data_IF_466843355187
#
_entry.id   IF_466843355187
#
_cell.length_a   1.000
_cell.length_b   1.000
_cell.length_c   1.000
_cell.angle_alpha   90.00
_cell.angle_beta   90.00
_cell.angle_gamma   90.00
#
_symmetry.space_group_name_H-M   'P 1'
#
loop_
_entity.id
_entity.type
_entity.pdbx_description
1 polymer ?
#
# COMPACT_ATOMS: atom_id res chain seq x y z
N UNK A 1 -8.07 -6.06 -4.95
CA UNK A 1 -8.30 -4.24 -4.78
C UNK A 1 -7.76 -3.66 -3.83
N UNK A 2 -7.09 -2.47 -4.15
CA UNK A 2 -6.80 -1.51 -2.97
C UNK A 2 -8.28 -0.44 -2.86
N UNK A 3 -8.68 -0.34 -1.69
CA UNK A 3 -9.85 0.72 -1.71
C UNK A 3 -9.46 1.64 -0.84
N UNK A 4 -8.89 1.77 -0.16
CA UNK A 4 -7.96 3.32 0.90
C UNK A 4 -6.30 3.21 0.82
N UNK A 5 -6.31 4.28 1.22
CA UNK A 5 -3.71 4.21 1.73
C UNK A 5 -4.74 5.37 2.46
N UNK A 6 -3.73 5.28 3.89
CA UNK A 6 -3.89 5.28 5.35
C UNK A 6 -2.40 5.59 5.31
N UNK A 7 -2.04 6.68 6.03
CA UNK A 7 -0.63 7.18 6.59
C UNK A 7 -0.55 7.70 7.65
N UNK A 8 0.61 7.64 8.52
CA UNK A 8 1.16 8.50 9.63
C UNK A 8 2.32 8.97 9.69
N UNK A 9 2.39 10.39 10.27
CA UNK A 9 1.44 11.05 10.80
C UNK A 9 0.04 11.81 10.14
N UNK A 10 -1.32 12.28 10.42
CA UNK A 10 -1.92 12.46 9.85
C UNK A 10 -1.69 13.89 8.69
N UNK A 11 -1.20 14.71 9.62
CA UNK A 11 -0.71 15.94 9.15
C UNK A 11 0.87 16.36 8.93
N UNK A 12 1.30 14.93 8.29
CA UNK A 12 2.45 15.42 8.07
C UNK A 12 3.06 16.67 8.10
N UNK A 13 5.16 16.67 8.76
CA UNK A 13 5.24 17.94 8.08
C UNK A 13 6.71 17.68 7.49
N UNK A 14 7.36 18.54 6.74
CA UNK A 14 9.03 18.29 5.89
C UNK A 14 9.40 17.45 6.98
N UNK A 15 10.18 16.33 6.66
CA UNK A 15 10.77 15.78 7.54
C UNK A 15 10.65 14.68 8.51
N UNK A 16 8.86 14.51 8.65
CA UNK A 16 8.62 13.47 9.54
C UNK A 16 9.05 12.27 8.83
N UNK A 17 8.99 11.24 9.47
CA UNK A 17 8.70 9.70 8.90
C UNK A 17 7.34 9.50 8.49
N UNK A 18 7.23 9.31 7.64
CA UNK A 18 5.76 8.73 7.33
C UNK A 18 5.59 7.20 6.86
N UNK A 19 4.70 6.23 7.95
CA UNK A 19 4.60 5.19 7.92
C UNK A 19 3.26 4.87 6.90
N UNK A 20 3.39 4.11 5.32
CA UNK A 20 1.98 4.14 4.68
C UNK A 20 1.27 2.67 4.78
N UNK A 21 -0.39 2.29 5.06
CA UNK A 21 -1.54 1.78 5.09
C UNK A 21 -2.13 1.65 3.40
N UNK A 22 -1.99 0.39 3.60
CA UNK A 22 -3.42 0.10 2.75
C UNK A 22 -4.87 -0.70 2.59
N UNK A 23 -5.64 -0.38 2.63
CA UNK A 23 -6.85 -1.29 2.74
C UNK A 23 -7.18 -1.90 1.34
N UNK A 24 -6.85 -3.35 1.48
CA UNK A 24 -7.11 -3.95 0.80
C UNK A 24 -8.10 -5.39 0.55
N UNK A 25 -9.29 -5.46 -0.70
CA UNK A 25 -10.32 -5.89 -0.49
C UNK A 25 -10.24 -6.87 -1.48
N UNK A 26 -10.59 -8.33 -0.99
CA UNK A 26 -10.89 -9.38 -1.84
C UNK A 26 -12.40 -9.26 -2.58
N UNK A 27 -11.83 -8.79 -4.04
CA UNK A 27 -13.42 -8.64 -4.72
C UNK A 27 -13.74 -9.44 -5.52
N UNK A 28 -13.12 -10.88 -5.81
CA UNK A 28 -13.26 -12.19 -6.14
C UNK A 28 -14.22 -13.11 -5.58
N UNK A 29 -14.97 -13.92 -6.45
CA UNK A 29 -15.58 -14.80 -5.74
C UNK A 29 -15.02 -16.27 -4.94
N UNK A 30 -13.63 -15.96 -4.57
CA UNK A 30 -12.67 -17.20 -3.97
C UNK A 30 -11.78 -16.55 -3.08
N UNK A 31 -11.70 -16.98 -2.23
CA UNK A 31 -10.41 -16.48 -1.21
C UNK A 31 -9.08 -17.13 -2.09
N UNK A 32 -7.76 -15.54 -1.35
CA UNK A 32 -6.58 -15.58 -1.75
C UNK A 32 -6.33 -17.33 -1.64
N UNK A 33 -5.01 -17.43 -1.80
CA UNK A 33 -4.06 -18.58 -1.47
C UNK A 33 -3.77 -18.43 -0.15
N UNK A 34 -3.91 -19.33 1.12
CA UNK A 34 -3.00 -19.51 1.93
C UNK A 34 -1.50 -19.84 2.03
N UNK A 35 -0.48 -19.16 1.76
CA UNK A 35 0.64 -19.46 2.46
C UNK A 35 1.69 -18.74 1.14
N UNK A 36 0.51 -17.41 0.54
CA UNK A 36 1.09 -16.63 -0.83
C UNK A 36 0.82 -15.54 -0.20
N UNK A 37 2.09 -14.54 -0.37
CA UNK A 37 2.25 -13.23 -0.10
C UNK A 37 1.17 -12.66 -0.80
N UNK A 38 0.06 -11.60 -0.05
CA UNK A 38 -0.34 -10.81 -0.65
C UNK A 38 0.14 -9.58 -0.24
N UNK A 39 0.81 -8.81 -1.21
CA UNK A 39 1.88 -7.50 -1.03
C UNK A 39 1.54 -6.44 -1.66
N UNK A 40 1.65 -5.53 -0.90
CA UNK A 40 1.18 -3.93 -1.79
C UNK A 40 2.58 -3.53 -1.16
N UNK A 41 2.55 -2.26 -2.65
CA UNK A 41 4.14 -1.53 -2.50
C UNK A 41 3.61 -0.13 -2.45
N UNK A 42 3.86 0.70 -2.18
CA UNK A 42 3.65 2.17 -2.04
C UNK A 42 4.68 2.97 -2.81
N UNK A 43 4.58 3.99 -3.45
CA UNK A 43 4.59 4.67 -4.79
C UNK A 43 4.56 6.13 -4.48
N UNK A 44 5.60 7.19 -4.86
CA UNK A 44 5.65 8.03 -4.62
C UNK A 44 6.33 8.21 -6.26
N UNK A 45 5.49 8.82 -7.32
CA UNK A 45 5.55 9.26 -8.19
C UNK A 45 5.92 7.41 -8.84
N UNK A 46 6.84 7.05 -9.88
CA UNK A 46 7.10 5.74 -10.61
C UNK A 46 7.65 4.40 -9.69
N UNK A 47 8.50 5.09 -8.08
CA UNK A 47 9.12 4.43 -7.91
C UNK A 47 8.39 3.75 -6.50
N UNK A 48 8.47 1.87 -6.06
CA UNK A 48 8.11 1.96 -4.95
C UNK A 48 8.74 2.31 -3.91
N UNK A 49 8.68 2.72 -2.40
CA UNK A 49 9.79 3.16 -1.30
C UNK A 49 9.74 2.36 -0.11
N UNK A 50 8.21 1.78 -0.08
CA UNK A 50 7.51 0.86 1.04
C UNK A 50 7.49 0.26 0.77
N UNK A 51 7.15 -1.26 1.31
CA UNK A 51 5.54 -2.10 0.96
C UNK A 51 5.59 -3.00 2.03
N UNK A 52 4.21 -3.62 2.28
CA UNK A 52 4.23 -5.09 2.75
C UNK A 52 4.17 -6.20 2.12
N UNK A 53 4.95 -7.02 2.66
CA UNK A 53 5.58 -8.50 2.14
C UNK A 53 5.44 -9.88 3.52
N UNK A 54 4.39 -9.59 4.15
CA UNK A 54 4.22 -10.53 4.80
C UNK A 54 3.11 -11.52 5.24
N UNK A 55 2.04 -10.70 4.46
CA UNK A 55 0.91 -11.32 4.64
C UNK A 55 0.51 -12.16 4.29
N UNK A 56 0.08 -13.50 4.43
CA UNK A 56 -0.20 -14.85 4.28
C UNK A 56 -1.66 -15.61 4.18
N UNK A 57 -2.04 -14.69 5.00
CA UNK A 57 -3.50 -15.51 5.52
C UNK A 57 -4.53 -15.26 4.59
N UNK A 58 -5.67 -16.35 3.87
CA UNK A 58 -6.18 -16.24 3.14
C UNK A 58 -7.28 -15.08 3.29
N UNK A 59 -7.71 -14.60 2.73
CA UNK A 59 -8.63 -13.24 2.23
C UNK A 59 -9.92 -13.58 1.60
N UNK A 60 -10.89 -13.93 2.51
CA UNK A 60 -12.46 -14.67 1.94
C UNK A 60 -12.99 -13.60 0.85
N UNK A 61 -13.92 -13.53 -0.31
CA UNK A 61 -14.65 -12.96 -1.05
C UNK A 61 -15.43 -12.00 0.14
N UNK A 62 -15.33 -10.25 -0.61
CA UNK A 62 -15.68 -9.25 0.47
C UNK A 62 -15.02 -8.73 1.61
N UNK A 63 -13.91 -9.59 1.97
CA UNK A 63 -13.13 -9.54 3.00
C UNK A 63 -11.99 -8.31 2.93
N UNK A 64 -11.83 -7.61 4.17
CA UNK A 64 -10.96 -6.72 4.08
C UNK A 64 -9.52 -6.82 5.19
N UNK A 65 -8.48 -6.43 4.61
CA UNK A 65 -7.00 -6.28 5.71
C UNK A 65 -6.95 -4.69 5.25
N UNK A 66 -5.89 -4.39 6.53
CA UNK A 66 -5.42 -3.48 6.50
C UNK A 66 -3.58 -3.96 6.48
N UNK A 67 -3.14 -3.58 5.37
CA UNK A 67 -1.33 -3.79 5.30
C UNK A 67 -0.54 -2.83 5.20
N UNK A 68 -0.08 -2.60 6.57
CA UNK A 68 0.75 -2.06 6.83
C UNK A 68 2.47 -2.04 5.89
N UNK A 69 2.78 -1.11 5.95
CA UNK A 69 4.18 -1.24 5.28
C UNK A 69 5.29 -1.46 6.39
N UNK A 70 6.11 -2.74 6.23
CA UNK A 70 6.78 -3.10 7.17
C UNK A 70 7.98 -3.32 6.62
N UNK A 71 8.74 -3.01 5.38
CA UNK A 71 9.97 -3.31 4.89
C UNK A 71 9.76 -2.04 3.63
N UNK A 72 10.99 -1.93 2.96
CA UNK A 72 11.16 -0.82 1.84
C UNK A 72 12.61 -0.55 1.26
N UNK A 73 13.16 0.72 0.43
CA UNK A 73 14.17 0.58 0.11
C UNK A 73 15.20 0.79 0.94
N UNK A 74 16.13 0.06 0.90
CA UNK A 74 17.66 0.15 1.92
C UNK A 74 16.93 -0.58 3.46
N UNK A 75 15.84 -1.23 3.84
CA UNK A 75 15.47 -2.10 4.36
C UNK A 75 14.22 -0.87 5.51
N UNK A 76 14.09 -0.04 4.86
CA UNK A 76 13.36 1.48 5.59
C UNK A 76 11.89 0.94 5.57
N UNK A 77 11.17 0.95 6.22
CA UNK A 77 9.50 0.96 5.93
C UNK A 77 9.02 2.49 6.01
N UNK A 78 9.26 3.56 5.73
CA UNK A 78 9.02 4.82 5.95
C UNK A 78 9.38 5.17 5.15
N UNK A 79 8.63 6.71 4.19
CA UNK A 79 9.39 7.44 3.34
C UNK A 79 9.16 8.73 4.46
N UNK A 80 11.02 9.70 3.84
CA UNK A 80 11.18 10.82 4.71
C UNK A 80 10.07 11.92 3.52
N UNK A 81 9.59 13.01 4.84
CA UNK A 81 8.58 13.98 3.99
C UNK A 81 9.20 14.90 3.43
N UNK A 82 8.99 15.09 2.02
CA UNK A 82 9.37 16.36 1.78
C UNK A 82 8.32 17.92 1.55
N UNK A 83 8.44 18.76 2.00
CA UNK A 83 6.82 19.87 1.54
C UNK A 83 6.65 19.84 0.01
N UNK A 84 5.10 19.98 0.11
CA UNK A 84 4.39 20.03 -0.93
C UNK A 84 3.41 18.87 -0.85
N UNK A 85 3.22 18.77 -2.04
CA UNK A 85 1.64 18.15 -2.55
C UNK A 85 2.75 16.83 -3.24
N UNK A 86 1.81 15.47 -2.61
CA UNK A 86 2.54 14.61 -3.23
C UNK A 86 1.78 13.51 -3.63
N UNK A 87 1.64 12.46 -4.32
CA UNK A 87 0.91 11.09 -4.92
C UNK A 87 1.28 10.12 -4.44
N UNK A 88 0.47 9.62 -3.91
CA UNK A 88 0.76 8.38 -3.43
C UNK A 88 0.06 7.18 -4.32
N UNK A 89 0.53 6.62 -4.68
CA UNK A 89 0.16 5.20 -4.87
C UNK A 89 0.27 3.65 -4.53
N UNK A 90 -0.67 3.23 -4.04
CA UNK A 90 -0.75 1.88 -3.65
C UNK A 90 -0.60 0.66 -4.85
N UNK A 91 -0.25 -0.42 -5.10
CA UNK A 91 -0.38 -1.09 -6.14
C UNK A 91 -0.29 -2.63 -4.71
N UNK A 92 -1.49 -3.22 -4.83
CA UNK A 92 -1.89 -4.47 -4.56
C UNK A 92 -0.83 -5.53 -5.65
N UNK A 93 -0.77 -6.69 -5.30
CA UNK A 93 -0.27 -8.16 -5.68
C UNK A 93 0.95 -7.40 -6.93
N UNK A 94 1.57 -6.60 -6.78
CA UNK A 94 2.48 -5.54 -7.06
C UNK A 94 3.02 -6.33 -8.64
N UNK A 95 3.52 -8.08 -8.14
CA UNK A 95 4.08 -8.93 -8.94
C UNK A 95 3.50 -9.92 -9.53
N UNK A 96 2.18 -9.96 -9.19
CA UNK A 96 1.19 -10.60 -10.30
C UNK A 96 1.21 -12.26 -9.67
N UNK A 97 1.37 -12.49 -8.00
CA UNK A 97 1.05 -13.54 -7.33
C UNK A 97 0.12 -14.11 -7.30
N UNK A 98 -0.99 -13.27 -7.49
CA UNK A 98 -2.26 -13.91 -7.39
C UNK A 98 -3.41 -13.40 -8.50
N UNK A 99 -4.01 -14.71 -8.88
CA UNK A 99 -4.63 -14.48 -10.45
C UNK A 99 -6.44 -14.09 -10.05
N UNK A 100 -6.10 -12.48 -10.29
CA UNK A 100 -7.44 -11.59 -10.17
C UNK A 100 -8.49 -11.39 -11.21
N UNK A 101 -9.73 -11.14 -11.34
CA UNK A 101 -10.51 -11.18 -11.93
C UNK A 101 -10.69 -9.87 -13.16
N UNK A 102 -10.13 -8.65 -12.60
CA UNK A 102 -9.73 -7.49 -12.87
C UNK A 102 -8.90 -6.78 -12.42
N UNK A 103 -7.59 -6.37 -13.04
CA UNK A 103 -5.90 -6.03 -12.55
C UNK A 103 -6.09 -4.26 -12.56
N UNK A 104 -7.09 -3.52 -13.18
CA UNK A 104 -6.92 -2.23 -12.82
C UNK A 104 -7.65 -1.70 -11.33
N UNK A 105 -7.97 -2.64 -10.92
CA UNK A 105 -8.42 -2.06 -9.58
C UNK A 105 -7.23 -2.48 -8.40
N UNK A 106 -6.31 -2.73 -8.85
CA UNK A 106 -5.08 -3.30 -7.82
C UNK A 106 -4.53 -1.95 -7.40
N UNK A 107 -4.68 -0.61 -8.07
CA UNK A 107 -3.75 0.62 -7.99
C UNK A 107 -4.86 1.41 -7.18
N UNK A 108 -4.57 1.84 -6.40
CA UNK A 108 -5.26 3.38 -5.82
C UNK A 108 -3.71 4.71 -5.97
N UNK A 109 -4.79 5.78 -6.13
CA UNK A 109 -4.11 6.99 -5.63
C UNK A 109 -4.51 7.82 -5.06
N UNK A 110 -3.81 8.40 -4.27
CA UNK A 110 -4.53 9.60 -3.10
C UNK A 110 -3.04 10.50 -3.34
N UNK A 111 -3.72 11.58 -2.91
CA UNK A 111 -2.78 13.01 -2.50
C UNK A 111 -2.26 13.12 -0.92
N UNK A 112 -0.96 13.21 -0.62
CA UNK A 112 -0.93 13.61 0.44
C UNK A 112 -0.18 15.50 0.54
N UNK A 113 -0.50 16.27 1.29
CA UNK A 113 -0.10 17.18 1.37
C UNK A 113 0.81 17.00 2.45
N UNK A 114 2.32 17.71 2.30
CA UNK A 114 2.86 18.06 3.52
C UNK A 114 3.29 19.30 3.67
N UNK A 115 3.25 19.82 4.54
CA UNK A 115 3.30 21.13 5.26
C UNK A 115 4.82 21.46 5.66
N UNK A 116 5.08 22.76 5.49
CA UNK A 116 6.57 22.77 6.08
C UNK A 116 6.49 23.11 7.83
N UNK A 117 7.78 23.07 8.12
CA UNK A 117 8.03 23.00 9.51
C UNK A 117 8.23 24.45 9.71
#
# INVERSE_FOLDING_TARGET
MVTDILWSPQNPLEGDDIVFSAVIKNAGTRSTPAGIILGVGFCMGFTAHCWSNTYILPLAPGESVILTANDGQGGINTWKAAAGVHIITAFVDDICRIKEITRENNKLSKTLIVGNK
#
